data_IF_564826449627
#
_entry.id   IF_564826449627
#
_cell.length_a   1.000
_cell.length_b   1.000
_cell.length_c   1.000
_cell.angle_alpha   90.00
_cell.angle_beta   90.00
_cell.angle_gamma   90.00
#
_symmetry.space_group_name_H-M   'P 1'
#
loop_
_entity.id
_entity.type
_entity.pdbx_description
1 polymer ?
#
# COMPACT_ATOMS: atom_id res chain seq x y z
N UNK A 1 5.82 18.02 0.96
CA UNK A 1 6.27 16.97 0.46
C UNK A 1 7.69 16.45 0.15
N UNK A 2 7.78 16.97 -0.98
CA UNK A 2 9.45 16.76 -1.65
C UNK A 2 10.30 16.99 -0.74
N UNK A 3 10.41 18.01 -0.35
CA UNK A 3 11.45 18.44 0.77
C UNK A 3 11.16 17.40 2.03
N UNK A 4 10.21 17.04 2.46
CA UNK A 4 10.47 16.04 3.43
C UNK A 4 11.23 14.67 3.05
N UNK A 5 10.55 14.08 2.16
CA UNK A 5 11.19 13.05 1.00
C UNK A 5 12.45 12.92 0.54
N UNK A 6 13.21 14.34 0.43
CA UNK A 6 14.61 14.36 0.27
C UNK A 6 15.52 15.39 1.03
N UNK A 7 14.63 15.46 2.23
CA UNK A 7 15.51 16.58 3.31
C UNK A 7 16.05 15.76 4.51
N UNK A 8 15.81 14.32 4.18
CA UNK A 8 17.11 13.57 5.16
C UNK A 8 15.97 13.25 6.64
N UNK A 9 14.58 13.68 6.72
CA UNK A 9 13.86 13.48 7.73
C UNK A 9 13.10 12.42 7.97
N UNK A 10 13.73 11.12 7.00
CA UNK A 10 13.56 9.25 7.14
C UNK A 10 15.05 8.74 7.12
N UNK A 11 15.79 9.92 7.11
CA UNK A 11 16.87 8.93 8.12
C UNK A 11 17.14 8.00 8.36
N UNK A 12 17.75 6.68 8.55
CA UNK A 12 17.77 5.14 9.24
C UNK A 12 18.15 5.49 10.41
N UNK A 13 19.73 6.57 10.16
CA UNK A 13 20.25 6.31 11.60
C UNK A 13 19.19 7.46 12.61
N UNK A 14 18.40 7.87 12.18
CA UNK A 14 16.98 8.50 13.05
C UNK A 14 16.29 7.28 13.88
N UNK A 15 16.31 6.24 13.67
CA UNK A 15 15.20 5.16 13.74
C UNK A 15 15.28 5.23 15.76
N UNK A 16 16.52 5.50 15.86
CA UNK A 16 16.53 5.34 17.82
C UNK A 16 15.32 6.84 18.43
N UNK A 17 15.85 7.46 17.29
CA UNK A 17 15.35 8.90 17.92
C UNK A 17 13.47 9.08 17.67
N UNK A 18 13.04 8.12 16.74
CA UNK A 18 11.30 7.96 16.74
C UNK A 18 10.83 7.67 17.77
N UNK A 19 9.70 8.50 18.23
CA UNK A 19 8.96 8.28 19.49
C UNK A 19 8.87 6.88 19.85
N UNK A 20 9.70 5.66 20.53
CA UNK A 20 9.38 4.20 20.70
C UNK A 20 8.83 4.39 22.02
N UNK A 21 8.31 5.43 22.50
CA UNK A 21 8.21 5.41 24.12
C UNK A 21 6.74 4.70 24.19
N UNK A 22 5.78 4.73 23.64
CA UNK A 22 5.04 3.06 23.25
C UNK A 22 5.55 2.05 23.05
N UNK A 23 5.94 1.88 22.22
CA UNK A 23 6.82 0.71 21.80
C UNK A 23 7.84 -0.06 23.44
N UNK A 24 8.09 0.57 24.35
CA UNK A 24 8.38 0.53 25.41
C UNK A 24 7.54 -0.23 26.18
N UNK A 25 6.22 0.36 26.68
CA UNK A 25 4.85 0.20 27.37
C UNK A 25 4.14 -1.58 27.11
N UNK A 26 4.80 -2.01 25.68
CA UNK A 26 4.09 -3.31 25.00
C UNK A 26 5.08 -4.35 24.93
N UNK A 27 4.22 -5.17 25.04
CA UNK A 27 4.70 -6.52 25.57
C UNK A 27 6.22 -7.31 24.28
N UNK A 28 5.63 -6.70 23.33
CA UNK A 28 6.32 -7.03 22.11
C UNK A 28 7.74 -5.63 22.24
N UNK A 29 7.77 -4.66 23.10
CA UNK A 29 8.58 -3.71 22.90
C UNK A 29 10.15 -4.17 22.84
N UNK A 30 10.46 -5.04 23.51
CA UNK A 30 11.83 -5.63 23.64
C UNK A 30 12.18 -6.07 22.26
N UNK A 31 11.31 -6.64 21.14
CA UNK A 31 11.78 -7.27 19.94
C UNK A 31 11.91 -6.06 18.78
N UNK A 32 11.18 -5.09 19.12
CA UNK A 32 11.61 -4.55 18.30
C UNK A 32 13.07 -2.95 18.99
N UNK A 33 12.84 -3.03 19.89
CA UNK A 33 14.30 -2.67 20.65
C UNK A 33 15.52 -3.21 20.03
N UNK A 34 15.28 -4.58 20.08
CA UNK A 34 16.96 -5.17 19.61
C UNK A 34 16.70 -4.97 17.54
N UNK A 35 15.34 -4.70 17.16
CA UNK A 35 15.68 -4.95 15.49
C UNK A 35 16.37 -3.26 15.49
N UNK A 36 15.84 -2.79 15.76
CA UNK A 36 16.53 -1.23 15.98
C UNK A 36 17.73 -1.35 15.91
N UNK A 37 18.43 -1.64 17.33
CA UNK A 37 19.64 -2.25 17.73
C UNK A 37 20.42 -2.28 16.79
N UNK A 38 19.91 -3.67 15.81
CA UNK A 38 21.03 -4.32 14.77
C UNK A 38 20.84 -3.51 13.61
N UNK A 39 19.74 -1.77 13.19
CA UNK A 39 19.82 -1.36 11.84
C UNK A 39 20.82 -0.82 12.00
N UNK A 40 21.30 -0.01 13.37
CA UNK A 40 22.44 0.59 13.91
C UNK A 40 23.47 0.02 14.05
N UNK A 41 23.81 -1.13 14.06
CA UNK A 41 25.26 -1.84 13.98
C UNK A 41 25.45 -1.98 12.93
N UNK A 42 24.61 -2.27 11.61
CA UNK A 42 24.47 -2.37 9.94
C UNK A 42 25.05 -0.93 9.46
N UNK A 43 24.01 -0.17 9.77
CA UNK A 43 24.42 1.09 9.51
C UNK A 43 26.10 1.82 9.98
N UNK A 44 26.56 1.17 11.08
CA UNK A 44 27.77 1.56 11.31
C UNK A 44 28.81 1.06 10.91
N UNK A 45 28.69 -0.45 10.39
CA UNK A 45 29.21 -1.10 9.54
C UNK A 45 29.38 -0.44 8.00
N UNK A 46 28.32 0.04 7.89
CA UNK A 46 27.96 0.73 6.16
C UNK A 46 29.00 1.96 6.03
N UNK A 47 28.86 2.60 7.46
CA UNK A 47 30.05 4.08 7.52
C UNK A 47 31.64 3.88 7.42
N UNK A 48 31.69 2.32 8.84
CA UNK A 48 32.96 2.37 8.32
C UNK A 48 33.97 1.91 6.90
N UNK A 49 33.02 1.16 6.21
CA UNK A 49 33.29 0.89 4.06
C UNK A 49 32.87 1.95 3.49
N UNK A 50 32.63 3.25 4.20
CA UNK A 50 32.62 4.33 3.04
C UNK A 50 31.43 4.64 2.45
N UNK A 51 30.16 3.72 3.22
CA UNK A 51 28.81 4.17 2.52
C UNK A 51 28.08 4.62 3.71
N UNK A 52 27.26 5.85 3.56
CA UNK A 52 26.98 6.67 4.11
C UNK A 52 25.66 8.20 3.50
N UNK A 53 25.52 8.54 4.38
CA UNK A 53 24.69 9.61 3.53
C UNK A 53 25.27 10.92 2.87
N UNK A 54 26.46 11.28 3.01
CA UNK A 54 27.02 11.89 1.93
C UNK A 54 27.84 11.00 0.80
N UNK A 55 27.75 9.74 0.69
CA UNK A 55 28.60 8.91 -0.28
C UNK A 55 27.25 8.65 -1.27
N UNK A 56 26.14 8.26 -0.59
CA UNK A 56 25.41 7.41 -1.23
C UNK A 56 24.05 8.43 -0.96
N UNK A 57 23.76 9.54 -1.70
CA UNK A 57 22.54 10.34 -1.73
C UNK A 57 20.77 9.71 -1.09
N UNK A 58 20.94 8.42 -1.78
CA UNK A 58 19.50 7.68 -1.10
C UNK A 58 19.34 7.29 -0.03
N UNK A 59 20.72 6.73 0.82
CA UNK A 59 20.22 6.71 2.59
C UNK A 59 19.43 7.86 2.85
N UNK A 60 19.46 9.09 2.20
CA UNK A 60 18.92 10.21 2.87
C UNK A 60 17.31 10.27 2.32
N UNK A 61 16.95 10.10 1.41
CA UNK A 61 15.97 10.02 0.26
C UNK A 61 15.12 8.70 0.41
N UNK A 62 13.84 8.96 0.91
CA UNK A 62 12.60 8.39 1.07
C UNK A 62 11.60 8.06 -0.49
N UNK A 63 11.14 7.12 -1.31
CA UNK A 63 9.87 7.07 -1.96
C UNK A 63 8.85 7.87 -1.07
N UNK A 64 8.32 8.43 -1.88
CA UNK A 64 7.04 8.86 -1.38
C UNK A 64 6.19 8.78 -2.20
N UNK A 65 4.78 7.93 -1.76
CA UNK A 65 3.64 7.39 -2.59
C UNK A 65 2.35 8.23 -1.87
N UNK A 66 1.48 8.24 -2.74
CA UNK A 66 0.14 8.84 -2.58
C UNK A 66 -0.96 7.82 -2.84
N UNK A 67 -2.03 8.02 -1.37
CA UNK A 67 -3.25 6.95 -1.73
C UNK A 67 -4.01 7.61 -1.43
N UNK A 68 -5.17 7.26 -1.95
CA UNK A 68 -6.84 7.69 -1.57
C UNK A 68 -7.77 6.97 -2.23
N UNK A 69 -8.95 7.15 -1.31
CA UNK A 69 -10.45 6.22 -2.08
C UNK A 69 -10.46 7.30 -3.58
N UNK A 70 -10.29 6.63 -4.68
CA UNK A 70 -11.38 6.84 -5.75
C UNK A 70 -12.80 6.91 -5.87
N UNK A 71 -13.20 7.97 -4.51
CA UNK A 71 -14.66 8.33 -4.29
C UNK A 71 -15.55 9.18 -5.59
N UNK A 72 -14.63 10.36 -5.81
CA UNK A 72 -15.40 11.21 -6.94
C UNK A 72 -15.21 11.18 -8.45
N UNK A 73 -15.65 10.28 -8.88
CA UNK A 73 -14.84 9.63 -10.43
C UNK A 73 -15.34 10.77 -11.36
N UNK A 74 -15.93 11.82 -11.10
CA UNK A 74 -15.64 13.15 -12.47
C UNK A 74 -14.28 13.95 -12.03
N UNK A 75 -13.64 13.56 -10.48
CA UNK A 75 -12.74 14.27 -10.16
C UNK A 75 -10.89 13.29 -10.61
N UNK A 76 -11.72 12.02 -10.42
CA UNK A 76 -10.63 11.36 -10.80
C UNK A 76 -10.23 10.78 -12.54
N UNK A 77 -11.54 11.23 -13.36
CA UNK A 77 -11.45 11.17 -14.68
C UNK A 77 -10.69 11.98 -15.52
N UNK A 78 -10.84 13.43 -14.36
CA UNK A 78 -10.41 14.73 -14.81
C UNK A 78 -9.04 14.88 -14.42
N UNK A 79 -7.88 13.99 -13.84
CA UNK A 79 -6.96 13.87 -13.34
C UNK A 79 -6.31 12.57 -14.15
N UNK A 80 -7.24 12.11 -14.76
CA UNK A 80 -6.75 10.18 -15.92
C UNK A 80 -5.97 10.93 -17.05
N UNK A 81 -4.61 10.24 -16.84
CA UNK A 81 -3.61 10.72 -18.51
C UNK A 81 -3.12 8.86 -18.97
N UNK A 82 -3.06 9.63 -20.57
CA UNK A 82 -2.48 8.24 -21.18
C UNK A 82 -0.53 8.78 -20.88
N UNK A 83 -0.24 7.78 -20.62
CA UNK A 83 1.73 8.10 -20.41
C UNK A 83 2.11 7.76 -21.76
N UNK A 84 2.94 8.44 -21.99
CA UNK A 84 3.36 9.33 -23.41
C UNK A 84 4.80 8.14 -23.78
N UNK A 85 5.05 6.98 -23.29
CA UNK A 85 5.76 6.19 -23.30
C UNK A 85 5.37 4.76 -23.40
N UNK A 86 4.24 4.50 -22.54
CA UNK A 86 4.00 3.18 -22.36
C UNK A 86 2.52 3.40 -22.81
N UNK A 87 1.79 4.06 -23.03
CA UNK A 87 0.21 4.57 -23.95
C UNK A 87 -0.52 3.66 -22.96
N UNK A 88 -0.27 3.27 -21.71
CA UNK A 88 -0.85 2.76 -20.46
C UNK A 88 -1.86 4.05 -19.96
N UNK A 89 -2.93 4.38 -18.96
CA UNK A 89 -4.02 5.13 -18.78
C UNK A 89 -3.74 5.11 -17.61
N UNK A 90 -3.27 6.14 -16.59
CA UNK A 90 -2.58 6.28 -15.36
C UNK A 90 -3.99 7.46 -15.00
N UNK A 91 -4.38 7.49 -13.77
CA UNK A 91 -5.13 8.36 -12.45
C UNK A 91 -4.15 9.00 -11.88
N UNK A 92 -3.58 10.08 -12.28
CA UNK A 92 -2.46 10.77 -11.84
C UNK A 92 -3.31 11.65 -10.32
N UNK A 93 -4.11 11.69 -9.83
CA UNK A 93 -4.44 11.68 -8.75
C UNK A 93 -3.79 11.30 -7.63
N UNK A 94 -2.99 9.87 -7.85
CA UNK A 94 -2.49 9.52 -6.60
C UNK A 94 -1.80 7.95 -7.60
N UNK A 95 -0.62 7.77 -6.88
CA UNK A 95 -0.27 6.52 -6.92
C UNK A 95 -0.87 5.45 -6.95
N UNK A 96 -1.50 5.21 -5.59
CA UNK A 96 -2.73 3.94 -5.55
C UNK A 96 -3.91 4.22 -5.33
N UNK A 97 -5.27 3.53 -5.82
CA UNK A 97 -5.92 4.28 -5.41
C UNK A 97 -7.11 2.95 -4.82
N UNK A 98 -8.27 3.38 -4.26
CA UNK A 98 -8.82 2.09 -3.71
C UNK A 98 -9.99 2.61 -3.76
N UNK A 99 -11.34 1.25 -4.04
CA UNK A 99 -12.56 1.31 -4.36
C UNK A 99 -13.32 1.47 -2.60
N UNK A 100 -14.14 1.72 -1.99
CA UNK A 100 -14.60 1.84 -1.10
C UNK A 100 -15.60 0.90 -0.94
N UNK A 101 -16.11 0.45 0.29
CA UNK A 101 -16.77 -1.11 0.64
C UNK A 101 -18.48 -0.95 0.08
N UNK A 102 -18.73 0.45 -0.10
CA UNK A 102 -19.99 0.66 -0.27
C UNK A 102 -20.10 1.21 -1.84
N UNK A 103 -18.96 1.27 -2.68
CA UNK A 103 -18.46 1.46 -4.16
C UNK A 103 -18.11 0.54 -4.79
N UNK A 104 -17.61 -0.86 -4.05
CA UNK A 104 -17.34 -2.18 -4.67
C UNK A 104 -18.60 -3.01 -5.46
N UNK A 105 -19.38 -2.96 -5.90
CA UNK A 105 -19.75 -3.52 -6.67
C UNK A 105 -20.13 -4.18 -7.90
N UNK A 106 -19.77 -5.09 -9.06
CA UNK A 106 -19.29 -5.63 -9.93
C UNK A 106 -19.72 -4.95 -10.81
N UNK A 107 -20.71 -4.16 -11.05
CA UNK A 107 -21.48 -2.95 -12.09
C UNK A 107 -21.42 -1.64 -11.72
N UNK A 108 -20.24 -1.36 -10.71
CA UNK A 108 -20.43 -0.15 -10.18
C UNK A 108 -19.23 0.81 -11.42
N UNK A 109 -19.55 2.13 -11.29
CA UNK A 109 -19.15 3.15 -11.69
C UNK A 109 -17.55 2.67 -11.45
N UNK A 110 -17.23 2.54 -10.25
CA UNK A 110 -15.76 2.57 -10.04
C UNK A 110 -15.28 1.52 -10.14
N UNK A 111 -15.50 0.13 -10.12
CA UNK A 111 -14.78 -0.92 -10.63
C UNK A 111 -15.08 -1.03 -12.20
N UNK A 112 -15.85 0.09 -12.56
CA UNK A 112 -15.64 0.22 -14.13
C UNK A 112 -14.24 1.26 -14.61
N UNK A 113 -14.04 2.50 -13.84
CA UNK A 113 -13.25 3.07 -13.98
C UNK A 113 -12.25 2.53 -13.34
N UNK A 114 -12.17 1.58 -12.53
CA UNK A 114 -10.87 1.10 -11.93
C UNK A 114 -9.80 0.05 -13.22
N UNK A 115 -11.09 -0.70 -13.70
CA UNK A 115 -10.36 -1.51 -14.99
C UNK A 115 -9.83 -0.86 -16.02
N UNK A 116 -10.47 0.75 -16.41
CA UNK A 116 -10.04 1.37 -17.36
C UNK A 116 -8.43 1.97 -16.84
N UNK A 117 -7.79 1.79 -16.03
CA UNK A 117 -6.44 2.69 -15.48
C UNK A 117 -5.61 1.10 -14.68
N UNK A 118 -4.39 1.45 -15.55
CA UNK A 118 -3.15 1.11 -15.30
C UNK A 118 -2.55 1.04 -13.71
N UNK A 119 -2.95 1.69 -13.22
CA UNK A 119 -2.63 2.02 -11.23
C UNK A 119 -3.17 1.42 -10.72
N UNK A 120 -2.38 0.39 -9.50
CA UNK A 120 -2.07 -0.37 -8.40
C UNK A 120 -3.42 -0.23 -7.82
N UNK A 121 -4.71 -1.22 -7.48
CA UNK A 121 -5.62 -0.59 -6.94
C UNK A 121 -5.94 -1.43 -5.53
N UNK A 122 -6.74 -0.92 -4.73
CA UNK A 122 -6.71 -1.24 -3.20
C UNK A 122 -8.74 -1.43 -3.50
N UNK A 123 -8.70 -2.50 -2.90
CA UNK A 123 -10.57 -3.02 -2.62
C UNK A 123 -10.64 -3.33 -1.37
N UNK A 124 -11.40 -2.08 -0.57
CA UNK A 124 -11.63 -2.30 0.66
C UNK A 124 -12.95 -3.67 1.24
N UNK A 125 -12.59 -4.92 1.78
CA UNK A 125 -12.94 -5.93 2.30
C UNK A 125 -13.50 -6.04 3.82
N UNK A 126 -14.97 -5.42 3.79
CA UNK A 126 -15.92 -5.29 4.98
C UNK A 126 -16.64 -6.15 5.16
N UNK A 127 -17.03 -6.67 6.43
CA UNK A 127 -17.92 -8.14 6.66
C UNK A 127 -19.26 -8.37 5.41
N UNK A 128 -19.79 -7.75 5.16
CA UNK A 128 -20.85 -7.96 3.75
C UNK A 128 -20.41 -8.30 2.50
N UNK A 129 -18.92 -8.60 2.31
CA UNK A 129 -18.62 -9.27 1.19
C UNK A 129 -18.51 -10.62 0.84
N UNK A 130 -19.38 -10.80 -0.08
CA UNK A 130 -19.24 -11.99 -0.83
C UNK A 130 -17.70 -12.45 -1.26
N UNK A 131 -17.16 -13.78 -0.72
CA UNK A 131 -15.61 -13.93 -1.27
C UNK A 131 -16.33 -14.44 -2.68
N UNK A 132 -17.03 -15.09 -3.69
CA UNK A 132 -17.03 -15.34 -4.99
C UNK A 132 -17.35 -13.42 -5.69
N UNK A 133 -18.03 -12.59 -5.40
CA UNK A 133 -18.39 -11.54 -5.57
C UNK A 133 -16.83 -10.76 -5.48
N UNK A 134 -15.76 -11.15 -4.91
CA UNK A 134 -14.76 -10.50 -4.66
C UNK A 134 -13.77 -10.77 -5.48
N UNK A 135 -13.75 -12.58 -5.82
CA UNK A 135 -13.02 -12.91 -6.87
C UNK A 135 -13.73 -12.61 -8.45
N UNK A 136 -14.94 -12.64 -8.85
CA UNK A 136 -15.23 -11.51 -9.91
C UNK A 136 -14.98 -9.83 -10.49
N UNK A 137 -14.66 -9.15 -9.32
CA UNK A 137 -14.14 -8.24 -9.36
C UNK A 137 -13.11 -8.16 -9.44
N UNK A 138 -12.09 -8.92 -8.29
CA UNK A 138 -10.90 -8.85 -9.02
C UNK A 138 -10.46 -9.06 -10.62
N UNK A 139 -11.13 -10.40 -11.14
CA UNK A 139 -11.38 -10.73 -12.56
C UNK A 139 -11.23 -9.35 -13.63
N UNK A 140 -12.48 -8.74 -12.99
CA UNK A 140 -13.42 -7.54 -13.64
C UNK A 140 -11.75 -6.46 -14.02
N UNK A 141 -11.10 -6.11 -13.19
CA UNK A 141 -10.18 -5.01 -12.53
C UNK A 141 -8.78 -5.61 -13.32
N UNK A 142 -8.34 -6.72 -12.81
CA UNK A 142 -7.15 -7.56 -13.46
C UNK A 142 -7.56 -8.79 -13.89
N UNK A 143 -7.88 -8.76 -15.61
CA UNK A 143 -8.09 -10.00 -15.92
C UNK A 143 -6.65 -10.54 -16.43
N UNK A 144 -5.52 -10.03 -16.06
CA UNK A 144 -4.03 -10.50 -16.58
C UNK A 144 -3.59 -11.13 -15.65
N UNK A 145 -4.08 -11.09 -14.39
CA UNK A 145 -3.98 -11.85 -13.20
C UNK A 145 -2.33 -11.20 -12.90
N UNK A 146 -1.78 -10.13 -13.03
CA UNK A 146 -0.76 -9.20 -12.70
C UNK A 146 -0.25 -9.23 -11.15
N UNK A 147 0.74 -9.49 -10.83
CA UNK A 147 0.97 -9.71 -9.67
C UNK A 147 1.19 -8.15 -9.23
N UNK A 148 0.75 -7.89 -7.78
CA UNK A 148 1.17 -6.40 -7.74
C UNK A 148 -0.13 -5.40 -8.07
N UNK A 149 -1.01 -6.06 -8.62
CA UNK A 149 -1.93 -4.70 -9.33
C UNK A 149 -3.05 -4.81 -8.22
N UNK A 150 -3.12 -5.49 -7.36
CA UNK A 150 -4.65 -5.67 -6.63
C UNK A 150 -4.08 -5.58 -5.07
N UNK A 151 -4.22 -4.56 -4.22
CA UNK A 151 -4.42 -4.90 -2.99
C UNK A 151 -5.99 -5.23 -1.96
N UNK A 152 -6.24 -6.19 -1.29
CA UNK A 152 -7.02 -6.33 -0.61
C UNK A 152 -7.01 -5.59 1.17
N UNK A 153 -8.13 -4.88 1.39
CA UNK A 153 -6.88 -4.02 2.52
C UNK A 153 -9.00 -4.45 3.25
N UNK A 154 -8.64 -5.14 4.57
CA UNK A 154 -9.31 -5.68 4.91
C UNK A 154 -10.57 -4.58 6.12
N UNK A 155 -11.13 -4.64 6.48
CA UNK A 155 -11.88 -3.56 7.39
C UNK A 155 -13.26 -4.19 7.99
N UNK A 156 -12.68 -5.01 9.25
CA UNK A 156 -13.25 -6.12 9.81
C UNK A 156 -13.28 -5.54 11.21
N UNK A 157 -13.25 -4.96 11.97
CA UNK A 157 -13.07 -4.82 13.82
C UNK A 157 -12.44 -6.37 14.44
N UNK A 158 -12.24 -6.35 15.39
CA UNK A 158 -11.15 -7.39 16.19
C UNK A 158 -12.36 -8.52 16.19
N UNK A 159 -13.91 -7.78 16.53
CA UNK A 159 -14.57 -9.57 17.09
C UNK A 159 -15.02 -10.02 15.82
N UNK A 160 -15.02 -9.36 15.08
CA UNK A 160 -15.74 -10.09 13.65
C UNK A 160 -14.41 -10.38 12.06
N UNK A 161 -13.03 -10.26 12.39
CA UNK A 161 -11.96 -10.59 11.60
C UNK A 161 -11.83 -12.14 11.48
N UNK A 162 -11.60 -12.56 12.82
CA UNK A 162 -11.40 -14.37 12.50
C UNK A 162 -12.72 -15.29 12.33
N UNK A 163 -13.97 -14.49 12.04
CA UNK A 163 -14.74 -14.98 11.46
C UNK A 163 -14.98 -15.02 9.58
N UNK A 164 -14.26 -13.94 9.32
CA UNK A 164 -14.59 -13.74 7.74
C UNK A 164 -13.43 -13.98 7.07
N UNK A 165 -12.30 -12.97 7.70
CA UNK A 165 -11.57 -13.09 6.82
C UNK A 165 -10.44 -14.67 6.47
N UNK A 166 -10.72 -15.21 7.39
CA UNK A 166 -10.05 -16.82 6.76
C UNK A 166 -11.47 -17.47 5.45
N UNK A 167 -12.13 -17.37 5.49
CA UNK A 167 -12.87 -17.98 4.04
C UNK A 167 -12.63 -16.97 2.93
N UNK A 168 -12.91 -15.78 3.20
CA UNK A 168 -12.41 -15.26 2.09
C UNK A 168 -10.77 -15.51 1.80
N UNK A 169 -9.70 -15.26 2.43
CA UNK A 169 -8.25 -16.13 2.30
C UNK A 169 -8.02 -17.19 1.40
N UNK A 170 -9.24 -18.30 1.76
CA UNK A 170 -9.20 -19.39 1.32
C UNK A 170 -9.59 -19.60 0.04
N UNK A 171 -10.85 -18.72 -0.04
CA UNK A 171 -11.63 -18.29 -1.78
C UNK A 171 -10.62 -17.75 -2.67
N UNK A 172 -10.04 -16.47 -2.54
CA UNK A 172 -8.78 -15.74 -3.23
C UNK A 172 -7.85 -17.16 -3.71
N UNK A 173 -7.17 -18.01 -2.67
CA UNK A 173 -6.12 -18.56 -2.31
C UNK A 173 -6.52 -19.89 -4.09
N UNK A 174 -7.59 -20.43 -3.51
CA UNK A 174 -8.29 -21.52 -4.12
C UNK A 174 -8.10 -20.98 -6.10
N UNK A 175 -8.29 -19.87 -6.24
CA UNK A 175 -8.81 -18.89 -7.31
C UNK A 175 -7.40 -18.61 -7.90
N UNK A 176 -6.17 -18.52 -7.05
CA UNK A 176 -5.16 -18.13 -7.92
C UNK A 176 -5.25 -16.66 -8.05
N UNK A 177 -5.70 -16.01 -7.16
CA UNK A 177 -5.81 -14.20 -7.20
C UNK A 177 -5.18 -13.67 -5.65
#
# INVERSE_FOLDING_TARGET
>A
LRSFAQGGFANLRKVNSWNMGFVKASKEGKKYEKIAAKINEYLDFMDAVGVNTSTVIDLNTVEFFTSHEGLHLPYEAALTRVDSLTNEVYCTSAHFIWIGDRTRFIDSAHVEFCRGISNPIGIKCGPSLDPDELVKIIETINPANEPGKISLIFRYGEESIDKHLPGLVETITKNNK
#
